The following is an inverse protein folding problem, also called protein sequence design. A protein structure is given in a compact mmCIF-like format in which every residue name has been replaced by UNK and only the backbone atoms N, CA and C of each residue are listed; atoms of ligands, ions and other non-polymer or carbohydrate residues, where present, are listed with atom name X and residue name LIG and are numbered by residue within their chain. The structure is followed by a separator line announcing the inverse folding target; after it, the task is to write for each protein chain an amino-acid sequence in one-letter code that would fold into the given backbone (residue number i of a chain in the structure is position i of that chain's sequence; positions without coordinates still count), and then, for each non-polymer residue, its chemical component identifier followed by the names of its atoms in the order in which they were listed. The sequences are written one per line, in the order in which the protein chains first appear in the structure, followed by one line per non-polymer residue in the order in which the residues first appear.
data_IF_834150282415
#
_entry.id   IF_834150282415
#
_cell.length_a   1.000
_cell.length_b   1.000
_cell.length_c   1.000
_cell.angle_alpha   90.00
_cell.angle_beta   90.00
_cell.angle_gamma   90.00
#
_symmetry.space_group_name_H-M   'P 1'
#
loop_
_entity.id
_entity.type
_entity.pdbx_description
1 polymer ?
#
# COMPACT_ATOMS: atom_id res chain seq x y z
N UNK A 1 -10.97 -1.88 -4.66
CA UNK A 1 -10.71 -3.06 -3.86
C UNK A 1 -11.43 -2.50 -2.80
N UNK A 2 -12.05 -4.07 -2.43
CA UNK A 2 -12.20 -3.77 -0.92
C UNK A 2 -12.29 -4.34 0.45
N UNK A 3 -12.80 -4.08 1.15
CA UNK A 3 -12.66 -4.87 2.94
C UNK A 3 -10.88 -5.92 3.14
N UNK A 4 -11.02 -6.72 1.96
CA UNK A 4 -9.93 -7.83 2.40
C UNK A 4 -9.74 -8.72 1.24
N UNK A 5 -9.56 -7.94 0.13
CA UNK A 5 -9.45 -8.17 -1.18
C UNK A 5 -8.58 -7.44 -2.55
N UNK A 6 -8.06 -7.74 -3.44
CA UNK A 6 -7.97 -6.50 -4.75
C UNK A 6 -8.83 -7.48 -5.92
N UNK A 7 -9.07 -6.32 -6.76
CA UNK A 7 -9.73 -6.16 -7.96
C UNK A 7 -8.55 -5.69 -9.49
N UNK A 8 -8.01 -6.16 -10.37
CA UNK A 8 -8.10 -7.61 -10.52
C UNK A 8 -6.90 -8.12 -9.10
N UNK A 9 -7.03 -9.45 -9.35
CA UNK A 9 -6.31 -10.50 -8.53
C UNK A 9 -5.03 -10.78 -9.38
N UNK A 10 -4.62 -10.71 -9.76
CA UNK A 10 -3.18 -10.71 -10.78
C UNK A 10 -3.54 -9.73 -11.57
N UNK A 11 -2.08 -9.04 -12.62
CA UNK A 11 -1.75 -7.89 -12.92
C UNK A 11 -0.98 -8.79 -14.00
N UNK A 12 -1.46 -8.61 -15.37
CA UNK A 12 -0.47 -9.15 -16.29
C UNK A 12 0.92 -7.95 -17.17
N UNK A 13 1.92 -7.98 -16.70
CA UNK A 13 3.11 -6.45 -17.41
C UNK A 13 4.25 -7.30 -17.47
N UNK A 14 4.95 -6.45 -18.59
CA UNK A 14 6.10 -6.32 -19.42
C UNK A 14 7.32 -5.28 -18.71
N UNK A 15 8.59 -6.14 -19.17
CA UNK A 15 9.56 -5.49 -18.49
C UNK A 15 9.91 -4.18 -19.45
N UNK A 16 10.18 -2.71 -18.75
CA UNK A 16 9.72 -1.59 -19.01
C UNK A 16 8.67 -0.47 -19.25
N UNK A 17 7.79 -1.46 -18.67
CA UNK A 17 6.45 -1.35 -18.65
C UNK A 17 6.17 -0.18 -17.22
N UNK A 18 5.23 1.07 -17.84
CA UNK A 18 4.95 1.71 -16.87
C UNK A 18 3.65 1.82 -17.21
N UNK A 19 2.79 1.59 -15.51
CA UNK A 19 1.76 1.47 -15.32
C UNK A 19 1.06 2.71 -13.91
N UNK A 20 0.28 3.33 -14.74
CA UNK A 20 -0.23 4.08 -13.48
C UNK A 20 -1.34 3.61 -12.85
N UNK A 21 -1.75 3.09 -11.26
CA UNK A 21 -2.83 2.04 -10.32
C UNK A 21 -3.83 3.59 -10.00
N UNK A 22 -5.00 3.21 -10.53
CA UNK A 22 -5.78 4.09 -9.87
C UNK A 22 -6.74 3.19 -9.04
N UNK A 23 -6.70 3.11 -7.98
CA UNK A 23 -6.33 2.17 -6.50
C UNK A 23 -7.47 3.54 -5.44
N UNK A 24 -9.16 2.73 -5.96
CA UNK A 24 -10.52 3.08 -4.85
C UNK A 24 -10.26 2.32 -4.39
N UNK A 25 -10.12 2.55 -2.76
CA UNK A 25 -10.82 1.65 -1.58
C UNK A 25 -12.75 1.93 -1.48
N UNK A 26 -13.22 0.73 -1.75
CA UNK A 26 -14.99 0.21 -1.90
C UNK A 26 -15.23 0.03 -0.58
N UNK A 27 -14.03 -0.32 0.22
CA UNK A 27 -14.48 -1.30 1.60
C UNK A 27 -14.49 -0.15 3.00
N UNK A 28 -14.33 -0.38 3.93
CA UNK A 28 -14.58 0.15 5.29
C UNK A 28 -13.15 0.05 6.06
N UNK A 29 -12.26 -0.66 5.99
CA UNK A 29 -10.85 -0.56 6.59
C UNK A 29 -9.70 0.16 5.56
N UNK A 30 -8.97 0.25 5.95
CA UNK A 30 -7.23 1.04 5.70
C UNK A 30 -7.14 -0.12 4.78
N UNK A 31 -6.64 0.29 4.15
CA UNK A 31 -5.74 -0.54 2.94
C UNK A 31 -4.68 0.26 2.46
N UNK A 32 -3.27 -0.91 1.89
CA UNK A 32 -2.24 -0.20 1.32
C UNK A 32 -2.09 -1.10 0.15
N UNK A 33 -1.37 -0.61 -1.04
CA UNK A 33 -1.19 -1.33 -2.03
C UNK A 33 0.14 -0.86 -2.37
N UNK A 34 1.47 -2.19 -2.23
CA UNK A 34 2.50 -2.14 -1.92
C UNK A 34 2.92 -3.07 -2.46
N UNK A 35 4.29 -2.51 -4.08
CA UNK A 35 4.94 -3.69 -4.68
C UNK A 35 6.00 -4.07 -4.31
N UNK A 36 6.34 -5.66 -4.19
CA UNK A 36 7.35 -5.84 -3.76
C UNK A 36 7.46 -7.53 -3.63
N UNK A 37 8.79 -7.70 -3.14
CA UNK A 37 8.47 -9.52 -3.05
C UNK A 37 8.20 -9.89 -1.64
N UNK A 38 7.71 -11.09 -1.79
CA UNK A 38 7.15 -12.08 -0.28
C UNK A 38 8.12 -11.37 1.20
N UNK A 39 9.14 -11.52 1.07
CA UNK A 39 10.10 -11.11 1.70
C UNK A 39 10.21 -9.22 2.45
N UNK A 40 10.02 -9.08 1.46
CA UNK A 40 9.79 -7.24 1.65
C UNK A 40 8.81 -7.05 2.45
N UNK A 41 7.52 -8.00 1.61
CA UNK A 41 5.79 -7.65 2.38
C UNK A 41 6.03 -8.32 3.90
N UNK A 42 6.62 -9.24 4.30
CA UNK A 42 7.22 -9.62 5.58
C UNK A 42 8.19 -8.39 6.44
N UNK A 43 8.91 -7.87 5.87
CA UNK A 43 9.38 -7.08 6.74
C UNK A 43 8.53 -5.70 7.22
N UNK A 44 8.15 -5.63 5.87
CA UNK A 44 6.83 -4.51 6.18
C UNK A 44 5.80 -4.69 7.20
N UNK A 45 5.40 -5.49 6.77
CA UNK A 45 4.35 -6.25 7.79
C UNK A 45 4.32 -5.57 9.33
N UNK A 46 6.04 -6.05 10.12
CA UNK A 46 6.13 -5.71 11.07
C UNK A 46 6.47 -4.18 11.25
N UNK A 47 6.27 -3.33 10.49
CA UNK A 47 6.85 -2.17 10.42
C UNK A 47 5.15 -1.54 10.81
N UNK A 48 4.65 -1.91 9.86
CA UNK A 48 2.53 -1.31 9.81
C UNK A 48 2.32 -1.76 11.16
N UNK A 49 2.44 -3.34 11.67
CA UNK A 49 2.23 -3.46 13.09
C UNK A 49 2.87 -2.68 14.42
N UNK A 50 3.96 -2.28 14.23
CA UNK A 50 4.78 -1.26 15.39
C UNK A 50 3.74 0.31 15.16
N UNK A 51 3.46 0.34 14.17
CA UNK A 51 2.66 1.89 13.78
C UNK A 51 0.79 1.60 14.51
N UNK A 52 0.82 0.31 14.06
CA UNK A 52 -0.91 -0.14 14.72
C UNK A 52 -0.48 -0.11 16.21
N UNK A 53 0.19 -0.72 16.92
CA UNK A 53 0.67 -0.98 18.30
C UNK A 53 0.65 0.45 19.07
N UNK A 54 1.44 1.59 18.47
CA UNK A 54 1.84 2.87 18.57
C UNK A 54 0.71 3.92 18.42
N UNK A 55 -0.53 3.44 17.65
CA UNK A 55 -1.83 4.42 17.75
C UNK A 55 -1.39 5.19 16.23
N UNK A 56 -0.41 5.02 15.50
CA UNK A 56 0.40 5.86 14.36
C UNK A 56 -0.74 5.52 13.40
N UNK A 57 -1.33 4.16 13.16
CA UNK A 57 -2.03 3.66 12.34
C UNK A 57 -3.40 2.99 13.51
N UNK A 58 -4.77 2.83 12.55
CA UNK A 58 -5.84 1.95 13.37
C UNK A 58 -6.64 2.12 12.02
N UNK A 59 -7.72 0.69 12.15
CA UNK A 59 -8.25 0.19 11.11
C UNK A 59 -9.15 0.44 10.07
N UNK A 60 -9.16 1.68 10.46
CA UNK A 60 -10.06 2.94 9.46
C UNK A 60 -9.13 4.00 8.49
N UNK A 61 -7.52 4.12 9.37
CA UNK A 61 -6.85 5.53 8.99
C UNK A 61 -5.51 5.85 9.76
N UNK A 62 -5.29 7.10 9.37
CA UNK A 62 -4.23 7.49 10.13
C UNK A 62 -4.80 8.10 11.69
N UNK A 63 -3.93 7.20 12.91
CA UNK A 63 -4.65 7.55 14.10
C UNK A 63 -4.14 8.87 14.89
N UNK A 64 -4.40 8.94 15.94
CA UNK A 64 -4.84 10.57 16.46
C UNK A 64 -3.25 11.26 16.93
N UNK A 65 -2.17 10.29 16.85
CA UNK A 65 -0.86 11.10 16.45
C UNK A 65 -0.93 12.22 15.07
N UNK A 66 -1.52 12.08 14.96
CA UNK A 66 -1.55 12.82 12.95
C UNK A 66 -2.92 13.87 12.81
N UNK A 67 -3.74 13.73 13.74
CA UNK A 67 -4.62 14.68 13.38
C UNK A 67 -4.22 16.20 13.50
N UNK A 68 -3.11 16.55 13.71
CA UNK A 68 -2.87 17.90 13.26
C UNK A 68 -2.26 18.39 11.65
N UNK A 69 -2.07 17.55 11.08
CA UNK A 69 -1.55 17.81 9.51
C UNK A 69 -2.72 17.76 8.43
N UNK A 70 -3.23 19.11 8.28
CA UNK A 70 -3.46 19.31 7.43
C UNK A 70 -3.05 18.75 5.86
N UNK A 71 -4.39 17.93 4.91
CA UNK A 71 -3.97 17.62 3.59
C UNK A 71 -3.50 19.14 2.80
N UNK A 72 -2.73 19.48 2.14
CA UNK A 72 -2.80 20.38 0.98
C UNK A 72 -1.61 21.60 1.67
N UNK A 73 -0.62 21.92 1.09
CA UNK A 73 0.44 22.43 1.09
C UNK A 73 2.15 22.13 0.94
N UNK A 74 2.68 22.28 0.09
CA UNK A 74 3.84 21.25 0.33
C UNK A 74 4.93 21.74 1.40
N UNK A 75 6.19 21.43 1.78
CA UNK A 75 7.26 21.43 2.16
C UNK A 75 7.20 21.51 3.53
N UNK A 76 6.93 20.52 4.52
CA UNK A 76 7.31 20.01 5.80
C UNK A 76 7.44 18.63 6.13
N UNK A 77 8.83 18.85 6.49
CA UNK A 77 9.97 17.20 6.62
C UNK A 77 9.75 16.75 7.68
N UNK A 78 8.61 16.12 8.19
CA UNK A 78 8.53 14.96 8.59
C UNK A 78 9.98 14.48 9.43
N UNK A 79 10.64 14.37 10.12
CA UNK A 79 12.22 13.85 10.27
C UNK A 79 11.33 12.68 10.75
N UNK A 80 11.31 11.63 10.04
CA UNK A 80 11.17 9.80 10.44
C UNK A 80 10.34 8.57 9.89
N UNK A 81 9.42 9.82 8.88
CA UNK A 81 8.18 8.55 8.43
C UNK A 81 7.32 8.99 7.35
N UNK A 82 8.64 9.16 6.11
CA UNK A 82 7.67 8.89 4.44
C UNK A 82 7.85 7.69 3.98
N UNK A 83 6.60 7.33 4.02
CA UNK A 83 6.67 6.30 2.90
C UNK A 83 6.65 6.78 1.81
N UNK A 84 7.51 7.48 1.16
CA UNK A 84 7.85 7.46 -0.08
C UNK A 84 8.43 6.46 -0.66
N UNK A 85 8.09 5.51 -0.11
CA UNK A 85 8.47 4.33 -1.03
C UNK A 85 7.77 4.46 -2.47
N UNK A 86 8.42 4.68 -3.66
CA UNK A 86 7.86 4.62 -5.30
C UNK A 86 6.98 3.35 -5.31
N UNK A 87 6.72 2.66 -4.65
CA UNK A 87 6.23 1.48 -4.56
C UNK A 87 5.02 0.95 -3.63
N UNK A 88 4.81 1.73 -3.30
CA UNK A 88 3.60 1.93 -2.05
C UNK A 88 2.57 3.15 -1.59
N UNK A 89 1.39 3.04 -1.21
CA UNK A 89 0.15 4.20 -1.31
C UNK A 89 -0.41 3.73 0.26
N UNK A 90 -1.32 4.63 1.34
CA UNK A 90 -1.90 3.91 1.86
C UNK A 90 -3.46 4.50 1.06
N UNK A 91 -4.70 3.77 1.35
CA UNK A 91 -5.84 4.25 0.56
C UNK A 91 -6.98 3.79 1.67
N UNK A 92 -8.01 5.13 2.25
CA UNK A 92 -8.42 5.40 3.38
C UNK A 92 -9.86 4.58 2.53
N UNK A 93 -11.01 4.10 3.80
CA UNK A 93 -12.25 3.95 2.84
C UNK A 93 -13.01 4.94 2.23
N UNK A 94 -13.10 4.63 1.22
CA UNK A 94 -13.87 5.60 0.28
C UNK A 94 -12.93 6.38 -0.89
N UNK A 95 -11.66 6.73 -0.22
CA UNK A 95 -10.02 7.62 -1.17
C UNK A 95 -9.96 6.85 -2.11
N UNK A 96 -9.72 7.51 -3.18
CA UNK A 96 -8.84 6.95 -4.38
C UNK A 96 -7.27 8.04 -4.46
N UNK A 97 -6.48 6.75 -4.79
CA UNK A 97 -4.89 6.81 -4.29
C UNK A 97 -4.72 6.69 -6.04
N UNK A 98 -3.12 7.49 -6.53
CA UNK A 98 -2.82 6.81 -7.51
C UNK A 98 -1.07 6.58 -7.21
N UNK A 99 -0.67 5.73 -7.91
CA UNK A 99 0.47 4.96 -7.69
C UNK A 99 0.92 4.61 -9.43
N UNK A 100 2.57 5.59 -9.79
CA UNK A 100 2.91 5.11 -10.92
C UNK A 100 4.32 4.77 -10.81
N UNK A 101 4.14 3.29 -11.82
CA UNK A 101 5.56 2.48 -11.38
C UNK A 101 6.01 1.64 -12.73
N UNK A 102 7.16 1.74 -12.64
CA UNK A 102 8.16 0.88 -13.88
C UNK A 102 8.58 -0.52 -13.57
N UNK A 103 7.90 -1.04 -13.91
CA UNK A 103 8.42 -2.70 -14.14
C UNK A 103 9.76 -3.03 -14.85
N UNK A 104 10.54 -3.11 -14.39
CA UNK A 104 11.81 -3.60 -14.47
C UNK A 104 11.63 -5.37 -14.87
N UNK A 105 13.07 -6.51 -15.25
CA UNK A 105 13.38 -7.55 -15.59
C UNK A 105 13.01 -8.58 -13.96
N UNK A 106 12.24 -8.11 -13.31
CA UNK A 106 12.25 -8.80 -11.66
C UNK A 106 11.02 -9.50 -11.65
N UNK A 107 11.74 -11.06 -11.40
CA UNK A 107 10.55 -12.19 -11.28
C UNK A 107 9.61 -11.89 -9.73
N UNK A 108 8.84 -12.25 -9.16
CA UNK A 108 8.07 -12.38 -8.22
C UNK A 108 7.90 -11.66 -7.37
N UNK A 109 7.20 -10.41 -8.41
CA UNK A 109 6.97 -9.06 -7.59
C UNK A 109 5.67 -9.64 -7.18
N UNK A 110 4.67 -8.95 -6.16
CA UNK A 110 3.48 -9.19 -5.54
C UNK A 110 3.15 -7.75 -5.39
N UNK A 111 1.60 -7.36 -5.69
CA UNK A 111 1.28 -6.08 -5.30
C UNK A 111 -0.17 -6.73 -3.91
N UNK A 112 0.65 -6.22 -2.78
CA UNK A 112 -0.02 -6.68 -1.51
C UNK A 112 -0.35 -5.34 0.02
N UNK A 113 -1.46 -5.88 0.72
CA UNK A 113 -1.99 -4.90 1.85
C UNK A 113 -0.84 -5.51 3.20
N UNK A 114 0.13 -4.55 3.46
CA UNK A 114 0.56 -5.32 4.57
C UNK A 114 -0.09 -4.53 6.00
N UNK A 115 -1.28 -4.01 6.39
CA UNK A 115 -1.99 -3.46 7.29
C UNK A 115 -2.23 -5.00 7.97
N UNK A 116 -2.12 -4.97 9.37
CA UNK A 116 -1.87 -6.41 10.11
C UNK A 116 -3.07 -7.32 9.50
N UNK A 117 -3.06 -8.65 9.16
CA UNK A 117 -3.79 -9.41 9.30
C UNK A 117 -4.13 -9.50 7.98
N UNK A 118 -4.18 -8.89 6.78
CA UNK A 118 -4.73 -8.69 5.66
C UNK A 118 -3.94 -9.10 4.75
N UNK A 119 -1.92 -9.48 4.81
CA UNK A 119 -1.70 -9.98 3.48
C UNK A 119 -2.14 -11.72 4.26
N UNK A 120 -2.08 -11.81 5.40
CA UNK A 120 -2.53 -13.48 5.55
C UNK A 120 -4.03 -13.74 5.58
N UNK A 121 -4.95 -13.06 5.42
CA UNK A 121 -6.01 -13.19 5.14
C UNK A 121 -6.17 -13.02 3.59
N UNK A 122 -5.04 -13.21 2.95
CA UNK A 122 -4.81 -12.74 1.44
C UNK A 122 -4.97 -11.69 0.26
N UNK A 123 -5.01 -10.76 0.78
CA UNK A 123 -5.16 -9.56 0.46
C UNK A 123 -3.28 -9.20 -0.54
N UNK A 124 -3.41 -10.40 -0.97
CA UNK A 124 -1.81 -9.91 -1.84
C UNK A 124 -2.52 -10.29 -3.58
N UNK A 125 -1.43 -10.10 -4.71
CA UNK A 125 -1.84 -10.77 -5.96
C UNK A 125 -0.36 -10.86 -6.72
N UNK A 126 -0.06 -11.87 -7.93
CA UNK A 126 1.09 -11.74 -8.05
C UNK A 126 1.22 -10.69 -9.30
N UNK A 127 1.92 -10.02 -9.66
CA UNK A 127 2.44 -9.45 -11.19
C UNK A 127 2.62 -10.31 -12.11
N UNK A 128 2.56 -10.83 -13.39
CA UNK A 128 2.47 -11.95 -14.40
C UNK A 128 3.46 -11.39 -15.72
N UNK A 129 4.74 -11.42 -15.17
CA UNK A 129 5.37 -11.24 -16.34
C UNK A 129 5.46 -11.88 -17.72
N UNK A 130 4.88 -11.10 -18.97
CA UNK A 130 5.29 -11.88 -20.08
C UNK A 130 6.37 -11.55 -21.32
#
# INVERSE_FOLDING_TARGET
MGDIFFKPESIDVKPGETIRFVLRNEGSLLHEFNIGKAAAHAAHQKEMASMFQNGTLNPTGAGKTMSGMSHSMGGMKMVGMEHNDPNSVLIEPGATQELIWTFNNSTGLQFACNVPGHYQSGMVGPFDLK
#
